data_IF_696242747849
#
_entry.id   IF_696242747849
#
_cell.length_a   1.000
_cell.length_b   1.000
_cell.length_c   1.000
_cell.angle_alpha   90.00
_cell.angle_beta   90.00
_cell.angle_gamma   90.00
#
_symmetry.space_group_name_H-M   'P 1'
#
loop_
_entity.id
_entity.type
_entity.pdbx_description
1 polymer ?
#
# COMPACT_ATOMS: atom_id res chain seq x y z
N UNK A 1 -34.02 -10.93 -4.78
CA UNK A 1 -32.26 -10.90 -4.65
C UNK A 1 -31.56 -9.34 -4.19
N UNK A 2 -31.20 -9.61 -3.31
CA UNK A 2 -30.65 -8.40 -2.40
C UNK A 2 -29.13 -8.11 -3.66
N UNK A 3 -29.13 -7.06 -4.49
CA UNK A 3 -27.51 -6.30 -4.86
C UNK A 3 -26.77 -5.76 -3.57
N UNK A 4 -26.06 -6.74 -3.37
CA UNK A 4 -24.89 -6.31 -2.35
C UNK A 4 -24.51 -4.82 -2.79
N UNK A 5 -24.71 -3.93 -2.36
CA UNK A 5 -24.53 -2.63 -2.83
C UNK A 5 -22.47 -3.22 -1.92
N UNK A 6 -21.95 -3.87 -2.44
CA UNK A 6 -20.41 -3.43 -2.58
C UNK A 6 -19.91 -2.35 -2.97
N UNK A 7 -19.33 -1.64 -1.37
CA UNK A 7 -18.40 -0.13 -2.11
C UNK A 7 -16.84 -0.93 -2.86
N UNK A 8 -16.86 -0.48 -3.88
CA UNK A 8 -15.62 -0.58 -5.07
C UNK A 8 -14.60 0.34 -4.09
N UNK A 9 -13.60 0.13 -3.52
CA UNK A 9 -12.54 0.99 -3.21
C UNK A 9 -11.16 0.67 -4.73
N UNK A 10 -10.63 1.26 -4.38
CA UNK A 10 -9.34 1.19 -4.39
C UNK A 10 -7.94 1.39 -3.93
N UNK A 11 -7.07 0.74 -3.59
CA UNK A 11 -5.43 0.76 -3.09
C UNK A 11 -4.18 0.19 -3.81
N UNK A 12 -3.42 1.42 -4.06
CA UNK A 12 -2.18 1.21 -4.74
C UNK A 12 -1.33 1.02 -3.88
N UNK A 13 0.12 0.37 -4.26
CA UNK A 13 1.05 0.00 -3.95
C UNK A 13 1.93 0.45 -4.38
N UNK A 14 2.85 1.21 -3.59
CA UNK A 14 4.14 2.49 -4.31
C UNK A 14 5.74 1.56 -3.79
N UNK A 15 6.63 1.98 -3.94
CA UNK A 15 7.69 1.65 -3.38
C UNK A 15 9.11 1.17 -4.07
N UNK A 16 10.00 1.30 -4.03
CA UNK A 16 11.01 0.86 -4.43
C UNK A 16 11.30 -0.62 -5.10
N UNK A 17 12.06 -1.14 -5.65
CA UNK A 17 11.85 -2.71 -6.49
C UNK A 17 12.48 -3.54 -4.71
N UNK A 18 12.28 -5.12 -4.57
CA UNK A 18 11.97 -5.63 -3.17
C UNK A 18 11.74 -5.49 -2.13
N UNK A 19 11.00 -4.40 -2.02
CA UNK A 19 10.16 -4.08 -0.16
C UNK A 19 9.44 -4.55 0.30
N UNK A 20 8.55 -5.48 -0.88
CA UNK A 20 7.95 -6.39 -0.35
C UNK A 20 6.44 -6.03 -0.80
N UNK A 21 6.44 -5.26 -1.60
CA UNK A 21 4.74 -4.68 -2.25
C UNK A 21 3.73 -5.73 -2.79
N UNK A 22 4.67 -7.10 -3.59
CA UNK A 22 3.95 -8.26 -4.21
C UNK A 22 3.49 -8.88 -3.20
N UNK A 23 4.57 -9.16 -2.01
CA UNK A 23 4.23 -9.91 -1.03
C UNK A 23 3.02 -9.83 -0.10
N UNK A 24 3.22 -8.10 0.35
CA UNK A 24 2.00 -7.84 0.92
C UNK A 24 0.69 -8.00 0.45
N UNK A 25 0.51 -7.72 -1.03
CA UNK A 25 -0.65 -8.20 -1.91
C UNK A 25 -0.75 -9.32 -1.87
N UNK A 26 -0.14 -10.41 -1.91
CA UNK A 26 -0.21 -12.14 -1.77
C UNK A 26 -0.83 -12.47 -0.61
N UNK A 27 -0.15 -12.16 0.81
CA UNK A 27 -0.98 -12.57 1.87
C UNK A 27 -2.17 -12.01 1.95
N UNK A 28 -2.44 -10.42 1.96
CA UNK A 28 -3.79 -9.84 1.75
C UNK A 28 -5.18 -10.62 0.73
N UNK A 29 -4.48 -11.36 -0.16
CA UNK A 29 -5.41 -12.02 -0.69
C UNK A 29 -5.44 -13.51 -0.47
N UNK A 30 -4.37 -13.58 0.36
CA UNK A 30 -4.48 -15.54 0.55
C UNK A 30 -3.69 -16.71 -0.34
N UNK A 31 -2.68 -15.66 -1.22
CA UNK A 31 -1.97 -16.60 -2.33
C UNK A 31 -0.60 -16.85 -1.42
N UNK A 32 -0.11 -18.17 -1.59
CA UNK A 32 1.32 -18.35 -1.07
C UNK A 32 2.08 -17.63 -1.78
N UNK A 33 2.78 -16.97 -1.47
CA UNK A 33 4.00 -16.14 -2.00
C UNK A 33 5.13 -17.32 -2.56
N UNK A 34 5.58 -17.41 -3.63
CA UNK A 34 6.60 -18.07 -4.14
C UNK A 34 7.69 -17.46 -3.64
N UNK A 35 8.85 -18.57 -3.73
CA UNK A 35 10.16 -18.48 -2.84
C UNK A 35 10.76 -17.47 -3.80
N UNK A 36 10.55 -17.47 -5.13
CA UNK A 36 11.35 -16.89 -6.28
C UNK A 36 10.94 -15.26 -6.27
N UNK A 37 12.12 -14.26 -5.97
CA UNK A 37 11.52 -12.87 -6.47
C UNK A 37 11.62 -12.46 -7.78
N UNK A 38 10.64 -12.41 -8.49
CA UNK A 38 9.98 -12.03 -9.74
C UNK A 38 9.99 -10.31 -9.84
N UNK A 39 11.00 -9.58 -10.30
CA UNK A 39 10.50 -7.74 -10.34
C UNK A 39 9.13 -8.07 -10.99
N UNK A 40 8.05 -6.67 -10.56
CA UNK A 40 6.92 -6.92 -11.07
C UNK A 40 6.85 -5.29 -12.10
N UNK A 41 6.89 -6.11 -13.51
CA UNK A 41 7.47 -4.96 -14.58
C UNK A 41 5.79 -3.90 -15.01
N UNK A 42 6.01 -2.92 -15.13
CA UNK A 42 4.77 -2.05 -14.86
C UNK A 42 3.66 -2.04 -13.44
N UNK A 43 2.87 -2.79 -13.46
CA UNK A 43 2.06 -2.61 -12.31
C UNK A 43 1.21 -4.45 -12.40
N UNK A 44 0.60 -5.08 -11.19
CA UNK A 44 -0.04 -5.75 -11.30
C UNK A 44 -1.40 -5.82 -10.68
N UNK A 45 -2.20 -6.62 -10.90
CA UNK A 45 -3.33 -6.39 -10.10
C UNK A 45 -4.01 -7.67 -9.53
N UNK A 46 -4.79 -7.14 -8.04
CA UNK A 46 -5.61 -8.26 -7.38
C UNK A 46 -6.84 -7.52 -6.73
N UNK A 47 -7.85 -8.34 -5.97
CA UNK A 47 -8.55 -8.14 -5.44
C UNK A 47 -8.92 -8.75 -4.25
N UNK A 48 -9.43 -8.09 -2.96
CA UNK A 48 -10.32 -8.37 -2.04
C UNK A 48 -11.35 -8.09 -1.70
N UNK A 49 -12.51 -8.82 -1.52
CA UNK A 49 -13.69 -8.94 -0.38
C UNK A 49 -14.08 -9.08 0.99
N UNK A 50 -14.30 -8.28 1.83
CA UNK A 50 -14.48 -8.43 3.20
C UNK A 50 -15.98 -7.14 3.81
N UNK A 51 -16.14 -7.93 4.37
CA UNK A 51 -17.25 -7.29 5.14
C UNK A 51 -18.19 -5.94 4.32
N UNK A 52 -18.41 -6.39 2.85
CA UNK A 52 -19.15 -5.23 2.29
C UNK A 52 -18.22 -4.31 1.29
N UNK A 53 -17.19 -4.89 1.52
CA UNK A 53 -16.08 -4.16 0.61
C UNK A 53 -15.38 -4.76 -0.44
N UNK A 54 -15.49 -4.22 -1.45
CA UNK A 54 -14.29 -4.96 -2.67
C UNK A 54 -13.62 -3.82 -3.01
N UNK A 55 -12.32 -4.05 -2.95
CA UNK A 55 -10.98 -3.78 -3.07
C UNK A 55 -10.48 -4.48 -3.99
N UNK A 56 -10.00 -3.59 -5.29
CA UNK A 56 -8.62 -3.47 -6.03
C UNK A 56 -7.74 -2.89 -5.75
N UNK A 57 -6.65 -3.98 -5.82
CA UNK A 57 -5.31 -3.43 -5.40
C UNK A 57 -4.40 -3.77 -6.82
N UNK A 58 -3.77 -2.53 -6.77
CA UNK A 58 -2.65 -2.24 -7.85
C UNK A 58 -1.50 -2.44 -7.06
N UNK A 59 -0.41 -2.84 -7.45
CA UNK A 59 0.82 -2.69 -7.04
C UNK A 59 1.68 -2.24 -8.24
N UNK A 60 2.28 -1.69 -8.27
CA UNK A 60 3.13 -0.76 -9.03
C UNK A 60 4.65 -0.74 -8.69
N UNK A 61 4.89 -1.72 -10.07
CA UNK A 61 6.65 -2.16 -10.07
C UNK A 61 7.78 -1.28 -9.72
N UNK A 62 8.65 -1.25 -8.81
CA UNK A 62 9.34 -0.33 -8.46
C UNK A 62 10.47 0.14 -8.87
N UNK A 63 11.01 -0.68 -10.11
CA UNK A 63 11.57 0.07 -11.29
C UNK A 63 11.68 1.77 -11.45
N UNK A 64 12.74 2.78 -11.80
CA UNK A 64 12.44 3.69 -12.25
C UNK A 64 12.16 4.24 -13.05
N UNK A 65 12.75 2.96 -14.26
CA UNK A 65 11.93 3.19 -15.87
C UNK A 65 10.75 3.41 -15.56
N UNK A 66 9.85 2.52 -15.34
CA UNK A 66 8.51 2.54 -15.65
C UNK A 66 7.35 2.99 -14.33
N UNK A 67 8.30 3.54 -13.25
CA UNK A 67 7.46 3.88 -12.04
C UNK A 67 6.77 5.08 -12.20
N UNK A 68 7.65 6.30 -12.86
CA UNK A 68 6.85 7.07 -12.76
C UNK A 68 5.72 7.82 -14.06
N UNK A 69 5.93 6.44 -15.04
CA UNK A 69 5.20 6.19 -16.48
C UNK A 69 4.07 6.13 -15.52
N UNK A 70 4.12 4.97 -15.07
CA UNK A 70 2.79 4.33 -14.71
C UNK A 70 1.91 4.74 -13.12
N UNK A 71 2.61 5.40 -12.48
CA UNK A 71 2.13 5.72 -11.43
C UNK A 71 1.57 7.31 -11.93
N UNK A 72 1.42 7.91 -12.57
CA UNK A 72 1.55 9.06 -13.50
C UNK A 72 -0.22 8.58 -14.07
N UNK A 73 0.18 7.71 -14.67
CA UNK A 73 -1.55 7.13 -15.19
C UNK A 73 -2.50 6.62 -14.28
N UNK A 74 -2.25 6.17 -13.66
CA UNK A 74 -2.71 4.83 -12.68
C UNK A 74 -3.33 5.18 -11.27
N UNK A 75 -2.09 6.24 -11.15
CA UNK A 75 -2.56 6.14 -8.82
C UNK A 75 -3.71 6.65 -8.87
N UNK A 76 -4.46 7.46 -10.40
CA UNK A 76 -5.73 8.36 -9.85
C UNK A 76 -6.45 7.51 -9.68
N UNK A 77 -7.54 7.77 -8.76
CA UNK A 77 -9.03 7.17 -8.12
C UNK A 77 -8.46 6.63 -7.12
N UNK A 78 -7.31 6.50 -6.71
CA UNK A 78 -7.05 5.42 -5.12
C UNK A 78 -7.65 6.64 -4.05
N UNK A 79 -8.42 5.32 -3.15
CA UNK A 79 -8.83 5.77 -1.98
C UNK A 79 -8.02 5.26 -0.80
N UNK A 80 -6.61 4.66 -1.04
CA UNK A 80 -6.00 4.52 -0.39
C UNK A 80 -4.34 4.06 -0.92
N UNK A 81 -3.51 4.62 -0.63
CA UNK A 81 -2.19 4.26 -1.02
C UNK A 81 -0.80 4.08 0.17
N UNK A 82 -0.53 3.25 0.24
CA UNK A 82 0.41 1.95 0.87
C UNK A 82 1.89 2.73 0.17
N UNK A 83 2.27 3.28 0.86
CA UNK A 83 4.29 3.81 0.16
C UNK A 83 4.79 2.49 1.15
N UNK A 84 5.32 2.03 0.41
CA UNK A 84 6.22 0.69 1.80
C UNK A 84 7.52 0.57 1.10
N UNK A 85 8.47 0.65 2.59
CA UNK A 85 9.55 0.47 2.39
C UNK A 85 10.42 0.00 3.21
N UNK A 86 11.67 -0.87 2.81
CA UNK A 86 12.29 -2.30 3.72
C UNK A 86 12.50 -2.12 4.40
N UNK A 87 12.31 -0.77 5.02
CA UNK A 87 12.56 0.18 6.62
C UNK A 87 14.67 0.23 6.66
N UNK A 88 15.18 -0.06 6.03
CA UNK A 88 16.62 0.06 5.89
C UNK A 88 16.63 1.46 5.81
N UNK A 89 17.85 2.50 6.32
CA UNK A 89 18.15 3.60 6.77
C UNK A 89 18.14 4.20 4.69
N UNK A 90 18.82 3.62 4.06
CA UNK A 90 19.44 3.61 2.90
C UNK A 90 17.92 3.79 2.00
N UNK A 91 16.74 3.03 1.88
CA UNK A 91 15.46 2.95 1.49
C UNK A 91 14.59 3.78 1.70
N UNK A 92 14.61 4.26 3.07
CA UNK A 92 13.46 4.99 3.60
C UNK A 92 14.10 6.38 3.28
N UNK A 93 15.33 6.70 3.19
CA UNK A 93 15.81 8.15 2.36
C UNK A 93 15.61 8.41 0.82
N UNK A 94 15.73 7.17 0.01
CA UNK A 94 14.87 7.66 -0.87
C UNK A 94 13.43 7.53 -1.32
N UNK A 95 12.81 7.51 -0.16
CA UNK A 95 11.23 7.10 -0.23
C UNK A 95 10.49 8.33 -0.28
N UNK A 96 11.64 9.16 0.48
CA UNK A 96 11.16 10.94 0.60
C UNK A 96 10.77 11.10 -0.70
N UNK A 97 11.66 11.34 -1.74
CA UNK A 97 11.22 11.43 -3.24
C UNK A 97 9.87 10.92 -3.72
N UNK A 98 9.98 9.61 -3.06
CA UNK A 98 8.60 8.63 -3.95
C UNK A 98 7.30 9.23 -3.46
N UNK A 99 7.53 10.10 -1.92
CA UNK A 99 6.52 10.05 -0.81
C UNK A 99 5.75 11.26 -1.54
N UNK A 100 6.54 12.57 -1.74
CA UNK A 100 6.72 13.83 -2.68
C UNK A 100 5.91 13.62 -3.93
N UNK A 101 6.66 12.86 -4.80
CA UNK A 101 5.87 12.44 -6.22
C UNK A 101 4.49 12.21 -5.72
N UNK A 102 4.31 11.46 -5.57
CA UNK A 102 2.75 10.60 -4.49
C UNK A 102 1.85 11.66 -4.53
N UNK A 103 2.25 12.16 -3.60
CA UNK A 103 1.56 13.46 -3.49
C UNK A 103 1.29 14.36 -4.10
N UNK A 104 2.23 14.36 -5.18
CA UNK A 104 1.84 15.66 -6.14
C UNK A 104 1.16 15.19 -7.24
N UNK A 105 0.45 14.07 -7.20
CA UNK A 105 -0.35 13.37 -8.44
C UNK A 105 -1.89 13.63 -7.92
N UNK A 106 -2.32 13.25 -6.34
CA UNK A 106 -3.08 13.20 -6.01
C UNK A 106 -3.70 14.17 -5.21
N UNK A 107 -5.19 14.24 -5.08
CA UNK A 107 -5.72 15.53 -4.27
C UNK A 107 -5.62 15.57 -3.26
N UNK A 108 -5.66 16.76 -2.34
CA UNK A 108 -5.24 16.19 -1.39
C UNK A 108 -6.29 15.68 -0.01
N UNK A 109 -7.53 15.70 -0.81
CA UNK A 109 -9.01 15.90 -0.10
C UNK A 109 -9.60 14.05 -0.21
N UNK A 110 -8.97 13.82 -1.50
CA UNK A 110 -9.60 12.38 -2.06
C UNK A 110 -8.68 10.96 -1.60
N UNK A 111 -7.35 11.40 -1.01
CA UNK A 111 -7.03 10.10 -0.77
C UNK A 111 -5.82 9.84 0.13
N UNK A 112 -6.20 9.43 1.01
CA UNK A 112 -5.29 8.84 2.47
C UNK A 112 -3.61 8.02 2.14
N UNK A 113 -2.73 8.83 1.93
CA UNK A 113 -1.30 8.00 2.22
C UNK A 113 -0.58 7.52 3.46
N UNK A 114 -0.30 6.15 3.87
CA UNK A 114 0.08 5.88 4.19
C UNK A 114 1.33 4.87 4.04
N UNK A 115 2.70 5.01 5.05
CA UNK A 115 3.79 4.00 5.00
C UNK A 115 3.66 2.89 5.46
N UNK A 116 3.53 1.37 5.08
CA UNK A 116 3.99 0.71 5.82
C UNK A 116 5.68 0.31 5.31
N UNK A 117 6.32 0.61 6.41
CA UNK A 117 7.31 0.21 7.16
C UNK A 117 7.80 -1.66 7.29
N UNK A 118 7.84 -2.20 5.97
CA UNK A 118 8.21 -3.73 6.34
C UNK A 118 9.43 -4.53 6.57
N UNK A 119 9.25 -5.40 6.41
CA UNK A 119 10.50 -6.24 7.09
C UNK A 119 11.02 -6.12 8.47
N UNK A 120 9.99 -6.22 9.66
CA UNK A 120 10.25 -5.44 10.95
C UNK A 120 10.73 -6.69 12.05
N UNK A 121 10.88 -8.09 11.09
CA UNK A 121 11.82 -9.04 11.53
C UNK A 121 12.97 -8.97 11.54
N UNK A 122 13.46 -8.27 10.54
CA UNK A 122 14.88 -7.95 10.32
C UNK A 122 15.63 -7.54 11.39
N UNK A 123 16.79 -7.80 11.85
CA UNK A 123 17.79 -6.69 12.99
C UNK A 123 17.92 -5.77 12.10
N UNK A 124 18.23 -3.90 12.75
CA UNK A 124 18.95 -3.38 11.81
C UNK A 124 18.29 -2.36 11.48
N UNK A 125 17.07 -2.76 11.33
CA UNK A 125 15.52 -2.07 10.58
C UNK A 125 15.21 -0.86 11.21
N UNK A 126 15.12 0.42 10.20
CA UNK A 126 14.50 1.30 11.42
C UNK A 126 13.02 0.66 11.94
N UNK A 127 12.79 1.00 13.29
CA UNK A 127 11.35 1.27 13.63
C UNK A 127 10.54 2.17 13.18
N UNK A 128 8.98 1.59 12.65
CA UNK A 128 8.30 2.35 11.99
C UNK A 128 7.86 3.92 12.72
N UNK A 129 8.29 4.36 13.83
CA UNK A 129 8.15 5.25 14.68
C UNK A 129 9.12 6.55 13.86
N UNK A 130 10.55 6.04 13.96
CA UNK A 130 11.35 6.53 13.06
C UNK A 130 11.29 6.44 11.72
N UNK A 131 10.68 5.56 10.83
CA UNK A 131 10.15 6.03 9.70
C UNK A 131 9.17 6.75 8.98
N UNK A 132 8.21 6.97 10.25
CA UNK A 132 7.53 8.31 10.04
C UNK A 132 8.13 9.06 10.47
N UNK A 133 9.03 9.53 11.04
CA UNK A 133 9.59 11.23 11.58
C UNK A 133 10.44 11.68 10.72
N UNK A 134 10.50 10.42 9.59
CA UNK A 134 11.92 10.58 8.14
C UNK A 134 10.56 10.94 7.20
N UNK A 135 10.12 10.51 7.14
CA UNK A 135 8.87 10.30 5.80
C UNK A 135 7.23 11.69 6.02
N UNK A 136 6.84 11.89 7.42
CA UNK A 136 6.27 13.00 7.64
C UNK A 136 5.22 12.07 7.06
N UNK A 137 4.63 11.14 7.08
CA UNK A 137 3.52 9.99 6.83
C UNK A 137 2.81 9.10 8.02
N UNK A 138 1.65 8.91 8.31
CA UNK A 138 1.20 8.15 8.86
C UNK A 138 1.96 6.67 8.54
N UNK A 139 2.62 6.12 9.71
CA UNK A 139 3.37 4.81 9.60
C UNK A 139 3.31 3.50 10.31
N UNK A 140 2.98 2.50 9.73
CA UNK A 140 2.31 0.95 10.56
C UNK A 140 4.10 0.66 9.96
N UNK A 141 4.11 -0.83 11.26
CA UNK A 141 5.26 -1.74 11.15
C UNK A 141 4.59 -3.01 10.43
N UNK A 142 5.47 -3.77 9.44
CA UNK A 142 4.49 -4.96 9.02
C UNK A 142 6.03 -5.72 8.82
N UNK A 143 5.50 -6.97 9.22
CA UNK A 143 6.08 -8.50 8.76
C UNK A 143 5.39 -9.17 7.17
N UNK A 144 5.46 -8.65 6.35
CA UNK A 144 4.74 -9.16 5.06
C UNK A 144 4.84 -11.15 4.64
N UNK A 145 5.59 -11.52 5.50
CA UNK A 145 6.00 -13.07 5.31
C UNK A 145 5.22 -13.60 6.86
N UNK A 146 5.18 -12.83 7.81
CA UNK A 146 4.03 -12.90 8.63
C UNK A 146 2.39 -12.99 8.49
N UNK A 147 2.07 -14.43 8.43
CA UNK A 147 0.62 -14.48 7.96
C UNK A 147 -0.51 -14.11 8.54
N UNK A 148 0.29 -13.76 10.41
CA UNK A 148 -0.88 -13.11 11.40
C UNK A 148 -0.82 -11.76 11.41
N UNK A 149 -0.05 -10.76 10.31
CA UNK A 149 0.10 -9.63 10.05
C UNK A 149 -1.43 -9.27 9.20
N UNK A 150 -1.90 -10.26 8.57
CA UNK A 150 -3.06 -9.96 7.75
C UNK A 150 -4.19 -9.62 8.33
N UNK A 151 -4.77 -10.33 9.38
CA UNK A 151 -5.67 -9.28 9.94
C UNK A 151 -5.37 -8.31 10.29
N UNK A 152 -4.68 -7.87 11.29
CA UNK A 152 -4.36 -6.34 11.26
C UNK A 152 -4.40 -5.50 10.02
N UNK A 153 -3.62 -5.86 8.96
CA UNK A 153 -3.83 -5.03 7.92
C UNK A 153 -4.98 -5.01 7.51
N UNK A 154 -6.01 -5.94 7.57
CA UNK A 154 -7.35 -5.67 7.00
C UNK A 154 -8.38 -5.19 7.77
N UNK A 155 -8.20 -5.29 9.42
CA UNK A 155 -8.55 -4.65 9.95
C UNK A 155 -8.48 -2.89 9.94
N UNK A 156 -7.40 -2.92 9.88
CA UNK A 156 -7.09 -1.06 9.73
C UNK A 156 -7.77 -0.80 8.00
N UNK A 157 -7.22 -1.26 7.11
CA UNK A 157 -7.83 -1.02 5.68
C UNK A 157 -9.51 -0.74 5.99
N UNK A 158 -10.05 -1.82 6.83
CA UNK A 158 -11.49 -1.38 6.75
C UNK A 158 -12.11 -0.60 7.50
N UNK A 159 -11.23 0.47 8.61
CA UNK A 159 -11.69 1.58 9.23
C UNK A 159 -11.48 2.35 8.54
N UNK A 160 -10.40 2.39 7.62
CA UNK A 160 -9.70 3.51 6.63
C UNK A 160 -11.01 3.82 5.77
N UNK A 161 -11.41 2.90 5.24
CA UNK A 161 -12.90 2.46 4.00
C UNK A 161 -13.79 3.12 4.65
N UNK A 162 -14.55 3.24 6.00
CA UNK A 162 -15.53 2.98 6.94
C UNK A 162 -15.36 4.88 6.87
N UNK A 163 -14.19 5.50 6.94
CA UNK A 163 -13.87 6.92 7.12
C UNK A 163 -14.11 7.19 5.72
N UNK A 164 -13.93 7.04 5.16
CA UNK A 164 -13.76 7.30 3.18
C UNK A 164 -15.23 7.33 3.02
N UNK A 165 -16.10 6.71 3.11
CA UNK A 165 -16.92 6.24 2.39
C UNK A 165 -18.19 6.86 3.31
N UNK A 166 -18.19 6.97 4.73
CA UNK A 166 -18.81 7.89 5.51
C UNK A 166 -18.92 9.39 4.99
N UNK A 167 -17.55 10.11 5.05
CA UNK A 167 -17.21 11.25 4.31
C UNK A 167 -18.15 11.38 3.18
N UNK A 168 -18.13 10.40 2.27
CA UNK A 168 -19.11 10.50 1.22
C UNK A 168 -20.69 10.48 0.71
N UNK A 169 -21.06 9.92 2.20
CA UNK A 169 -22.25 10.13 2.27
C UNK A 169 -22.61 11.27 3.16
N UNK A 170 -21.79 12.48 3.65
CA UNK A 170 -22.08 13.94 3.73
C UNK A 170 -22.20 14.86 3.05
N UNK A 171 -21.49 14.57 1.88
CA UNK A 171 -21.91 15.15 0.79
C UNK A 171 -22.73 15.46 -0.23
#
# INVERSE_FOLDING_TARGET
MASSNDSLGKISFVGAPAVGKSTIMKMLTNKLAGRQYIPTQGFDLGSISFKGFKLRMWDFGGQKAYLKHYLTQYIHGSDIVFIVTDSTPKNVLTTKELVAHTRSLLPKEACNIYCLANKQDLSGHMKPSRVKDVLDIPTFGISAVDPHQRDLLIGFISEAMKIITGERENI
#
